data_IF_367778665380
#
_entry.id   IF_367778665380
#
_cell.length_a   1.000
_cell.length_b   1.000
_cell.length_c   1.000
_cell.angle_alpha   90.00
_cell.angle_beta   90.00
_cell.angle_gamma   90.00
#
_symmetry.space_group_name_H-M   'P 1'
#
loop_
_entity.id
_entity.type
_entity.pdbx_description
1 polymer ?
#
# COMPACT_ATOMS: atom_id res chain seq x y z
N UNK A 1 -7.81 -11.55 22.90
CA UNK A 1 -7.92 -10.71 21.24
C UNK A 1 -8.06 -11.86 19.77
N UNK A 2 -9.53 -11.57 19.39
CA UNK A 2 -10.00 -12.47 18.67
C UNK A 2 -9.37 -12.60 17.48
N UNK A 3 -9.07 -13.72 16.50
CA UNK A 3 -8.40 -13.89 15.34
C UNK A 3 -9.36 -12.80 14.76
N UNK A 4 -10.21 -12.40 14.17
CA UNK A 4 -10.75 -10.97 13.87
C UNK A 4 -10.60 -9.81 13.86
N UNK A 5 -10.13 -9.66 15.78
CA UNK A 5 -9.50 -8.20 16.10
C UNK A 5 -7.89 -8.41 15.02
N UNK A 6 -7.49 -9.09 15.08
CA UNK A 6 -5.70 -9.16 14.65
C UNK A 6 -5.77 -8.61 13.13
N UNK A 7 -6.55 -9.25 12.18
CA UNK A 7 -6.43 -8.52 10.54
C UNK A 7 -7.29 -7.72 10.75
N UNK A 8 -8.38 -6.96 11.52
CA UNK A 8 -8.73 -5.77 11.24
C UNK A 8 -7.75 -4.80 11.92
N UNK A 9 -7.16 -5.02 12.68
CA UNK A 9 -5.91 -4.20 12.99
C UNK A 9 -5.00 -3.80 12.15
N UNK A 10 -4.21 -5.41 11.44
CA UNK A 10 -3.19 -5.39 10.93
C UNK A 10 -3.66 -4.69 9.63
N UNK A 11 -4.93 -4.69 8.66
CA UNK A 11 -6.08 -4.06 7.53
C UNK A 11 -6.13 -2.63 8.09
N UNK A 12 -6.24 -1.98 9.53
CA UNK A 12 -6.05 -0.61 9.41
C UNK A 12 -4.94 0.21 9.67
N UNK A 13 -3.87 -0.46 9.95
CA UNK A 13 -2.67 -0.01 10.06
C UNK A 13 -1.95 -0.10 8.83
N UNK A 14 -2.16 -1.02 8.06
CA UNK A 14 -1.39 -1.01 6.76
C UNK A 14 -1.91 -0.42 6.13
N UNK A 15 -2.99 0.14 5.91
CA UNK A 15 -4.04 0.85 5.02
C UNK A 15 -3.59 2.14 5.35
N UNK A 16 -3.26 2.63 6.48
CA UNK A 16 -2.43 3.92 6.88
C UNK A 16 -1.22 3.93 6.38
N UNK A 17 -0.22 3.05 6.32
CA UNK A 17 1.17 2.95 6.42
C UNK A 17 0.84 3.27 4.27
N UNK A 18 0.01 2.19 3.09
CA UNK A 18 -0.02 2.24 2.34
C UNK A 18 -0.54 3.55 1.93
N UNK A 19 -1.45 4.45 2.27
CA UNK A 19 -1.77 5.95 1.98
C UNK A 19 -0.43 6.61 2.40
N UNK A 20 0.05 7.02 3.35
CA UNK A 20 1.10 7.34 3.64
C UNK A 20 2.27 7.47 2.26
N UNK A 21 2.72 6.24 2.03
CA UNK A 21 3.68 5.81 1.36
C UNK A 21 2.94 6.45 -0.52
N UNK A 22 1.84 6.45 -0.76
CA UNK A 22 1.32 7.06 -2.20
C UNK A 22 1.45 8.75 -1.69
N UNK A 23 1.29 9.06 -0.50
CA UNK A 23 1.37 10.44 -0.19
C UNK A 23 2.97 10.53 -0.50
N UNK A 24 3.76 10.46 -0.39
CA UNK A 24 5.51 10.34 -0.53
C UNK A 24 5.35 10.63 -2.01
N UNK A 25 4.79 9.88 -2.51
CA UNK A 25 5.06 9.97 -4.03
C UNK A 25 4.29 11.21 -4.72
N UNK A 26 3.49 11.09 -4.43
CA UNK A 26 2.90 13.05 -4.33
C UNK A 26 4.02 14.12 -4.11
N UNK A 27 4.53 14.01 -3.13
CA UNK A 27 5.62 15.08 -3.09
C UNK A 27 6.80 14.76 -3.68
N UNK A 28 6.92 13.75 -4.69
CA UNK A 28 7.96 13.71 -5.45
C UNK A 28 7.65 14.06 -6.59
N UNK A 29 6.60 13.87 -7.12
CA UNK A 29 6.09 14.56 -8.46
C UNK A 29 5.53 15.93 -8.25
N UNK A 30 5.53 16.76 -6.84
CA UNK A 30 5.25 17.94 -7.00
C UNK A 30 6.57 18.88 -6.71
N UNK A 31 8.00 18.28 -6.64
CA UNK A 31 9.13 18.83 -7.01
C UNK A 31 9.39 19.40 -8.57
N UNK A 32 8.48 18.34 -9.54
CA UNK A 32 8.70 19.69 -10.62
C UNK A 32 7.35 19.56 -11.74
N UNK A 33 6.10 19.69 -10.74
CA UNK A 33 4.73 20.10 -11.24
C UNK A 33 4.50 18.49 -12.20
N UNK A 34 4.59 17.40 -11.63
CA UNK A 34 4.18 16.28 -13.03
C UNK A 34 2.92 15.86 -12.90
N UNK A 35 1.93 16.27 -13.73
CA UNK A 35 0.60 16.05 -13.49
C UNK A 35 0.14 14.43 -13.73
N UNK A 36 1.21 13.47 -14.85
CA UNK A 36 1.08 11.92 -14.19
C UNK A 36 1.22 12.22 -13.15
N UNK A 37 2.56 12.01 -12.81
CA UNK A 37 2.84 11.50 -11.13
C UNK A 37 1.92 11.90 -10.58
N UNK A 38 1.07 12.95 -9.72
CA UNK A 38 0.23 13.22 -9.22
C UNK A 38 -1.01 12.09 -9.43
N UNK A 39 -1.38 12.08 -10.80
CA UNK A 39 -2.43 11.00 -11.02
C UNK A 39 -2.49 9.83 -10.74
N UNK A 40 -0.63 9.13 -11.29
CA UNK A 40 -0.61 7.67 -10.39
C UNK A 40 -0.30 7.95 -8.95
N UNK A 41 0.07 8.71 -8.07
CA UNK A 41 0.24 8.33 -6.76
C UNK A 41 -0.99 8.59 -5.66
N UNK A 42 -2.03 8.69 -6.91
CA UNK A 42 -3.46 8.79 -5.73
C UNK A 42 -4.34 7.40 -6.21
N UNK A 43 -3.71 6.65 -7.26
CA UNK A 43 -4.28 4.94 -7.58
C UNK A 43 -4.47 4.37 -6.69
N UNK A 44 -3.44 4.31 -5.95
CA UNK A 44 -3.38 2.56 -4.85
C UNK A 44 -4.00 3.25 -3.75
N UNK A 45 -4.17 4.66 -2.88
CA UNK A 45 -4.90 4.75 -2.17
C UNK A 45 -6.40 4.82 -2.26
N UNK A 46 -7.17 5.26 -3.47
CA UNK A 46 -8.29 4.93 -3.70
C UNK A 46 -8.98 3.71 -4.39
N UNK A 47 -7.86 2.85 -4.80
CA UNK A 47 -7.43 1.60 -4.96
C UNK A 47 -8.32 0.77 -3.18
N UNK A 48 -7.64 1.29 -2.78
CA UNK A 48 -7.58 0.89 -1.02
C UNK A 48 -8.66 0.70 -0.64
N UNK A 49 -9.27 2.46 -0.99
CA UNK A 49 -10.36 2.61 -0.29
C UNK A 49 -11.58 2.03 -0.46
N UNK A 50 -11.60 1.53 -2.11
CA UNK A 50 -12.70 0.71 -2.44
C UNK A 50 -12.56 -0.85 -2.21
N UNK A 51 -11.13 -1.18 -1.96
CA UNK A 51 -11.00 -2.33 -2.07
C UNK A 51 -10.96 -3.42 -0.45
N UNK A 52 -10.40 -2.33 0.30
CA UNK A 52 -10.75 -2.72 2.15
C UNK A 52 -11.15 -2.46 2.76
N UNK A 53 -12.45 -1.47 2.64
CA UNK A 53 -13.28 -0.58 3.25
C UNK A 53 -14.33 -1.38 2.81
N UNK A 54 -15.92 -1.40 4.01
CA UNK A 54 -16.97 -1.42 3.74
C UNK A 54 -17.54 -0.19 3.19
N UNK A 55 -17.08 0.42 1.97
CA UNK A 55 -18.08 1.44 1.62
C UNK A 55 -19.08 0.99 -0.02
N UNK A 56 -19.68 2.02 -0.20
CA UNK A 56 -20.66 1.51 -1.92
C UNK A 56 -19.89 1.08 -3.20
N UNK A 57 -18.19 1.23 -3.06
CA UNK A 57 -17.60 0.70 -4.22
C UNK A 57 -16.95 -0.77 -3.44
N UNK A 58 -17.45 -1.30 -2.62
CA UNK A 58 -16.56 -2.62 -1.70
C UNK A 58 -17.29 -4.10 -2.63
N UNK A 59 -16.37 -4.65 -2.61
CA UNK A 59 -16.79 -5.69 -3.68
C UNK A 59 -17.50 -7.12 -2.73
N UNK A 60 -17.66 -6.69 -1.28
CA UNK A 60 -18.63 -7.24 -0.52
C UNK A 60 -17.05 -8.68 0.33
N UNK A 61 -15.83 -8.38 -0.01
CA UNK A 61 -15.18 -9.40 0.25
C UNK A 61 -14.52 -9.73 1.66
N UNK A 62 -14.28 -10.53 1.91
CA UNK A 62 -14.06 -10.94 3.19
C UNK A 62 -12.69 -10.23 3.80
N UNK A 63 -12.60 -10.81 4.87
CA UNK A 63 -11.48 -9.99 5.98
C UNK A 63 -10.05 -10.53 5.26
N UNK A 64 -10.46 -11.64 4.93
CA UNK A 64 -9.09 -12.18 4.55
C UNK A 64 -8.29 -12.15 3.20
N UNK A 65 -9.59 -12.23 2.10
CA UNK A 65 -9.14 -11.70 1.32
C UNK A 65 -9.08 -10.31 0.65
N UNK A 66 -9.51 -9.15 1.43
CA UNK A 66 -9.02 -7.75 1.93
C UNK A 66 -7.60 -7.85 2.31
N UNK A 67 -7.04 -8.54 3.21
CA UNK A 67 -5.29 -8.58 3.87
C UNK A 67 -4.89 -9.27 2.68
N UNK A 68 -4.89 -9.97 1.75
CA UNK A 68 -4.17 -10.18 0.60
C UNK A 68 -4.29 -9.69 -0.62
N UNK A 69 -4.95 -8.70 -1.17
CA UNK A 69 -5.00 -7.48 -1.47
C UNK A 69 -3.95 -6.54 -1.11
N UNK A 70 -4.24 -5.92 0.37
CA UNK A 70 -3.31 -4.93 0.96
C UNK A 70 -1.84 -4.96 0.56
N UNK A 71 -1.27 -6.63 0.58
CA UNK A 71 -0.14 -7.07 0.32
C UNK A 71 0.51 -6.59 -1.20
N UNK A 72 -1.04 -6.71 -2.16
CA UNK A 72 -1.17 -6.72 -3.40
C UNK A 72 -0.81 -5.45 -4.00
N UNK A 73 -1.41 -4.37 -2.99
CA UNK A 73 -0.90 -2.96 -3.70
C UNK A 73 0.38 -2.30 -2.79
N UNK A 74 0.74 -2.79 -1.56
CA UNK A 74 2.32 -2.76 -1.69
C UNK A 74 3.23 -3.08 -2.84
N UNK A 75 3.04 -4.39 -3.13
CA UNK A 75 4.13 -4.72 -4.28
C UNK A 75 3.76 -3.97 -5.40
N UNK A 76 2.43 -3.54 -5.49
CA UNK A 76 1.95 -2.31 -6.47
C UNK A 76 2.79 -1.22 -6.66
N UNK A 77 2.80 -0.52 -5.47
CA UNK A 77 3.76 0.68 -5.31
C UNK A 77 4.94 0.75 -5.97
N UNK A 78 5.94 -0.53 -5.47
CA UNK A 78 7.28 -0.59 -6.19
C UNK A 78 7.47 -0.62 -7.77
N UNK A 79 6.49 -0.62 -8.49
CA UNK A 79 7.05 -0.21 -10.00
C UNK A 79 6.45 1.37 -10.37
N UNK A 80 5.89 1.82 -9.68
CA UNK A 80 5.55 3.29 -9.55
C UNK A 80 6.77 3.91 -8.88
N UNK A 81 7.13 3.44 -7.37
CA UNK A 81 8.67 4.15 -6.61
C UNK A 81 9.77 3.92 -8.13
N UNK A 82 9.56 2.82 -8.48
CA UNK A 82 10.96 2.89 -9.49
C UNK A 82 10.68 4.11 -10.71
N UNK A 83 9.26 3.72 -11.44
CA UNK A 83 9.54 4.80 -12.31
C UNK A 83 9.78 6.31 -11.69
N UNK A 84 9.26 7.01 -10.72
CA UNK A 84 9.98 7.89 -10.26
C UNK A 84 11.20 7.86 -9.65
N UNK A 85 11.82 7.24 -9.95
CA UNK A 85 13.17 7.07 -9.52
C UNK A 85 14.26 7.17 -10.90
N UNK A 86 13.11 6.66 -12.04
CA UNK A 86 14.11 6.35 -13.36
C UNK A 86 13.74 7.88 -13.82
N UNK A 87 12.40 8.76 -13.60
CA UNK A 87 12.27 10.55 -13.66
C UNK A 87 12.97 11.45 -12.95
N UNK A 88 14.10 10.83 -12.03
CA UNK A 88 14.80 11.41 -11.35
C UNK A 88 14.02 11.99 -9.95
N UNK A 89 12.26 12.31 -10.15
CA UNK A 89 11.94 12.54 -9.44
C UNK A 89 12.36 12.13 -7.68
N UNK A 90 12.64 11.17 -7.81
CA UNK A 90 12.95 10.57 -6.18
C UNK A 90 14.62 10.11 -6.06
N UNK A 91 14.93 10.94 -4.65
CA UNK A 91 16.05 10.22 -3.85
C UNK A 91 17.02 9.50 -4.44
N UNK A 92 17.85 9.00 -4.77
CA UNK A 92 18.88 7.94 -5.53
C UNK A 92 18.71 7.03 -4.17
N UNK A 93 18.56 7.28 -3.05
CA UNK A 93 18.49 6.16 -2.27
C UNK A 93 17.32 5.88 -1.39
N UNK A 94 16.29 6.28 -2.49
CA UNK A 94 14.60 6.26 -1.77
C UNK A 94 14.18 4.92 -2.33
N UNK A 95 14.43 4.26 -3.44
CA UNK A 95 14.42 2.61 -3.43
C UNK A 95 15.05 1.72 -2.61
N UNK A 96 16.53 2.13 -2.55
CA UNK A 96 17.05 0.92 -1.05
C UNK A 96 16.45 1.06 0.16
N UNK A 97 15.99 2.09 0.84
CA UNK A 97 14.70 2.17 1.55
C UNK A 97 13.71 1.92 1.08
N UNK A 98 12.85 2.06 0.45
CA UNK A 98 11.61 1.35 0.15
C UNK A 98 11.68 0.19 -0.06
N UNK A 99 12.28 -0.80 -0.52
CA UNK A 99 12.37 -2.36 -1.11
C UNK A 99 12.80 -2.86 1.00
N UNK A 100 13.54 -2.54 1.24
CA UNK A 100 13.81 -2.52 2.90
C UNK A 100 12.52 -2.76 4.07
N UNK A 101 12.05 -1.49 3.35
CA UNK A 101 10.51 -1.07 4.78
C UNK A 101 9.68 -2.14 4.33
N UNK A 102 9.64 -2.60 2.88
CA UNK A 102 8.54 -2.80 2.24
C UNK A 102 8.56 -4.41 2.42
N UNK A 103 9.66 -5.29 2.50
CA UNK A 103 10.19 -5.92 2.64
C UNK A 103 9.44 -6.29 3.96
N UNK A 104 9.92 -5.48 5.29
CA UNK A 104 9.38 -5.90 6.47
C UNK A 104 8.02 -5.57 6.61
N UNK A 105 6.77 -4.63 6.20
CA UNK A 105 6.04 -4.88 5.95
C UNK A 105 5.25 -6.06 5.53
N UNK A 106 5.64 -6.83 4.02
CA UNK A 106 5.28 -7.97 3.58
C UNK A 106 5.31 -8.79 4.83
N UNK A 107 6.64 -8.89 4.90
CA UNK A 107 6.85 -10.27 6.12
C UNK A 107 5.68 -9.81 7.14
N UNK A 108 5.70 -9.06 7.90
CA UNK A 108 4.32 -8.75 8.74
C UNK A 108 3.23 -9.19 8.28
N UNK A 109 2.82 -8.72 7.52
CA UNK A 109 1.31 -9.18 6.60
C UNK A 109 1.36 -10.42 6.17
N UNK A 110 1.76 -11.26 5.59
CA UNK A 110 2.25 -12.56 5.16
C UNK A 110 2.14 -13.58 6.36
N UNK A 111 2.96 -13.30 7.45
CA UNK A 111 2.95 -13.65 8.99
C UNK A 111 1.39 -13.66 9.43
N UNK A 112 0.86 -12.82 9.49
CA UNK A 112 -0.47 -12.71 9.99
C UNK A 112 -1.84 -13.49 9.00
N UNK A 113 -1.26 -13.05 7.59
CA UNK A 113 -2.35 -13.86 6.68
C UNK A 113 -2.26 -15.33 6.40
N UNK A 114 -1.32 -15.75 7.25
CA UNK A 114 -0.66 -17.66 7.11
C UNK A 114 -1.77 -18.36 8.48
N UNK A 115 -1.97 -16.79 9.21
CA UNK A 115 -2.71 -17.99 10.64
C UNK A 115 -4.10 -18.39 10.26
N UNK A 116 -4.20 -19.55 10.64
CA UNK A 116 -5.54 -20.19 10.81
C UNK A 116 -6.20 -19.16 11.14
N UNK A 117 -8.14 -19.62 10.12
CA UNK A 117 -8.90 -18.68 10.59
C UNK A 117 -9.87 -19.85 11.38
N UNK A 118 -10.34 -19.50 12.86
CA UNK A 118 -10.83 -21.25 13.17
C UNK A 118 -12.07 -20.85 12.69
#
# INVERSE_FOLDING_TARGET
MDVSDRYVLSLAYGLVILCFMAGTLWGFAAHRSDAFGYGASVIPAILAFGLLTDHVLSLGLGTVTRHWLLIALFVGLLPLDHWMQKQHLAPPWWLSLRLSITAVVLACLIFVGLQPIP
#
